data_IF_344309132515
#
_entry.id   IF_344309132515
#
_cell.length_a   1.000
_cell.length_b   1.000
_cell.length_c   1.000
_cell.angle_alpha   90.00
_cell.angle_beta   90.00
_cell.angle_gamma   90.00
#
_symmetry.space_group_name_H-M   'P 1'
#
loop_
_entity.id
_entity.type
_entity.pdbx_description
1 polymer ?
#
# COMPACT_ATOMS: atom_id res chain seq x y z
N UNK A 1 11.50 21.56 -16.62
CA UNK A 1 10.87 21.10 -15.07
C UNK A 1 11.90 20.50 -14.70
N UNK A 2 11.92 21.20 -13.27
CA UNK A 2 13.44 20.66 -12.27
C UNK A 2 13.21 19.50 -11.38
N UNK A 3 12.09 18.34 -11.61
CA UNK A 3 12.42 17.28 -11.68
C UNK A 3 11.89 16.43 -13.07
N UNK A 4 12.55 15.05 -13.20
CA UNK A 4 12.12 14.10 -14.07
C UNK A 4 11.35 13.03 -13.61
N UNK A 5 10.19 12.59 -14.28
CA UNK A 5 9.49 12.22 -14.03
C UNK A 5 10.13 10.34 -13.17
N UNK A 6 11.16 9.84 -14.28
CA UNK A 6 11.86 9.06 -13.61
C UNK A 6 13.21 9.43 -12.18
N UNK A 7 13.06 10.37 -11.76
CA UNK A 7 14.42 10.42 -10.75
C UNK A 7 12.42 10.86 -9.67
N UNK A 8 11.82 10.47 -9.56
CA UNK A 8 10.70 10.29 -8.16
C UNK A 8 10.63 9.52 -7.13
N UNK A 9 11.05 8.18 -7.73
CA UNK A 9 11.39 7.34 -6.60
C UNK A 9 10.08 6.09 -6.81
N UNK A 10 9.35 6.62 -8.15
CA UNK A 10 8.17 5.35 -8.19
C UNK A 10 8.75 3.86 -8.49
N UNK A 11 8.29 2.79 -7.90
CA UNK A 11 8.87 1.40 -8.48
C UNK A 11 8.05 1.49 -10.15
N UNK A 12 9.32 0.68 -10.71
CA UNK A 12 9.53 0.07 -11.28
C UNK A 12 8.88 -0.90 -11.67
N UNK A 13 8.01 -1.58 -13.26
CA UNK A 13 7.64 -3.26 -13.23
C UNK A 13 7.89 -3.73 -12.81
N UNK A 14 9.16 -4.33 -12.87
CA UNK A 14 9.91 -5.32 -12.16
C UNK A 14 10.49 -5.29 -10.87
N UNK A 15 10.03 -4.35 -10.14
CA UNK A 15 10.31 -3.71 -8.88
C UNK A 15 9.08 -3.84 -7.98
N UNK A 16 7.85 -4.47 -8.39
CA UNK A 16 6.54 -4.35 -8.18
C UNK A 16 6.73 -5.81 -7.70
N UNK A 17 6.08 -6.09 -6.18
CA UNK A 17 5.97 -7.42 -5.60
C UNK A 17 4.46 -8.35 -6.59
N UNK A 18 4.96 -9.51 -6.38
CA UNK A 18 3.61 -10.35 -6.75
C UNK A 18 2.89 -9.52 -5.48
N UNK A 19 1.32 -9.97 -6.20
CA UNK A 19 0.00 -9.70 -5.60
C UNK A 19 -1.04 -10.42 -6.06
N UNK A 20 -1.77 -10.78 -5.06
CA UNK A 20 -2.97 -11.88 -4.67
C UNK A 20 -4.00 -10.69 -3.97
N UNK A 21 -5.09 -11.05 -5.09
CA UNK A 21 -6.24 -10.12 -4.99
C UNK A 21 -7.57 -10.72 -4.25
N UNK A 22 -7.52 -10.81 -2.90
CA UNK A 22 -9.25 -11.35 -2.71
C UNK A 22 -10.22 -10.18 -2.58
N UNK A 23 -11.21 -10.26 -3.52
CA UNK A 23 -12.56 -9.77 -3.22
C UNK A 23 -13.42 -10.13 -2.60
N UNK A 24 -13.55 -9.16 -1.24
CA UNK A 24 -14.10 -9.25 -0.15
C UNK A 24 -15.63 -8.63 -0.58
N UNK A 25 -16.97 -9.24 -0.67
CA UNK A 25 -18.21 -9.52 -0.89
C UNK A 25 -19.05 -9.14 0.24
N UNK A 26 -19.75 -8.28 0.23
CA UNK A 26 -20.71 -8.25 1.98
C UNK A 26 -21.63 -9.23 0.96
N UNK A 27 -22.03 -10.12 2.81
CA UNK A 27 -23.40 -10.63 2.73
C UNK A 27 -24.47 -9.89 2.02
N UNK A 28 -25.34 -10.96 2.04
CA UNK A 28 -26.88 -10.56 1.26
C UNK A 28 -27.28 -9.37 1.86
N UNK A 29 -27.37 -9.47 3.19
CA UNK A 29 -28.43 -8.31 4.68
C UNK A 29 -27.36 -7.47 4.49
N UNK A 30 -26.56 -7.16 4.28
CA UNK A 30 -25.29 -6.16 3.96
C UNK A 30 -25.57 -5.38 2.96
N UNK A 31 -25.84 -5.90 1.90
CA UNK A 31 -25.50 -4.93 0.27
C UNK A 31 -26.66 -3.95 0.37
N UNK A 32 -26.35 -2.81 -0.14
CA UNK A 32 -26.80 -1.35 -0.48
C UNK A 32 -28.03 -1.35 -1.43
N UNK A 33 -29.20 -1.65 -1.48
CA UNK A 33 -30.09 -1.40 -2.66
C UNK A 33 -29.86 -0.48 -3.80
N UNK A 34 -28.39 0.16 -3.80
CA UNK A 34 -28.07 0.88 -4.82
C UNK A 34 -27.28 -0.02 -5.83
N UNK A 35 -26.51 0.37 -6.90
CA UNK A 35 -25.57 -0.09 -7.61
C UNK A 35 -25.23 -1.38 -7.59
N UNK A 36 -26.13 -2.43 -7.36
CA UNK A 36 -26.75 -3.77 -6.62
C UNK A 36 -25.07 -4.17 -5.90
N UNK A 37 -25.04 -3.08 -4.60
CA UNK A 37 -24.47 -3.71 -3.64
C UNK A 37 -23.26 -3.20 -3.73
N UNK A 38 -22.70 -2.47 -5.36
CA UNK A 38 -21.11 -2.41 -5.04
C UNK A 38 -20.55 -0.94 -4.24
N UNK A 39 -19.56 -1.02 -3.93
CA UNK A 39 -18.57 -0.10 -2.58
C UNK A 39 -17.43 0.31 -3.55
N UNK A 40 -17.16 1.89 -3.59
CA UNK A 40 -15.41 1.93 -3.77
C UNK A 40 -14.41 1.14 -3.44
N UNK A 41 -13.84 0.75 -4.14
CA UNK A 41 -12.16 -0.08 -3.55
C UNK A 41 -11.18 1.26 -3.41
N UNK A 42 -10.89 1.70 -4.99
CA UNK A 42 -9.92 2.92 -5.24
C UNK A 42 -9.08 3.12 -4.34
N UNK A 43 -9.41 4.15 -3.50
CA UNK A 43 -8.48 4.74 -2.47
C UNK A 43 -8.46 3.53 -1.11
N UNK A 44 -9.50 3.09 -0.85
CA UNK A 44 -9.35 2.11 0.18
C UNK A 44 -8.18 0.96 0.14
N UNK A 45 -8.38 0.27 -1.12
CA UNK A 45 -7.12 -0.45 -1.38
C UNK A 45 -5.86 -0.40 -1.02
N UNK A 46 -5.74 1.32 -0.87
CA UNK A 46 -4.44 1.04 -0.28
C UNK A 46 -3.74 2.08 0.97
N UNK A 47 -5.49 2.51 1.73
CA UNK A 47 -4.88 2.59 3.36
C UNK A 47 -3.66 1.78 3.90
N UNK A 48 -3.69 -0.06 4.03
CA UNK A 48 -3.39 -0.54 4.39
C UNK A 48 -1.40 -1.00 4.24
N UNK A 49 -1.43 -0.70 2.93
CA UNK A 49 -0.33 -1.01 2.37
C UNK A 49 1.15 -0.33 3.19
N UNK A 50 0.99 0.98 3.70
CA UNK A 50 2.48 1.48 4.49
C UNK A 50 2.80 1.19 5.74
N UNK A 51 1.21 0.78 6.40
CA UNK A 51 1.80 0.29 7.79
C UNK A 51 1.61 -1.55 7.20
N UNK A 52 1.14 -1.49 6.68
CA UNK A 52 1.42 -3.35 6.24
C UNK A 52 3.02 -3.53 5.94
N UNK A 53 4.05 -2.69 5.30
CA UNK A 53 4.99 -3.02 5.10
C UNK A 53 6.05 -2.36 6.63
N UNK A 54 5.73 -1.56 7.08
CA UNK A 54 6.12 -1.08 8.50
C UNK A 54 6.19 -2.30 9.55
N UNK A 55 5.21 -2.82 9.67
CA UNK A 55 5.04 -4.33 10.19
C UNK A 55 5.70 -5.36 9.72
N UNK A 56 5.76 -5.53 8.14
CA UNK A 56 7.12 -6.16 7.69
C UNK A 56 8.03 -6.07 8.65
N UNK A 57 8.54 -5.12 8.31
CA UNK A 57 9.83 -4.27 8.91
C UNK A 57 10.10 -4.87 10.36
N UNK A 58 9.15 -4.28 11.23
CA UNK A 58 8.97 -4.63 12.24
C UNK A 58 9.18 -6.34 12.61
N UNK A 59 8.97 -6.96 12.26
CA UNK A 59 8.85 -8.22 12.42
C UNK A 59 10.11 -8.63 12.19
N UNK A 60 10.96 -8.14 10.91
CA UNK A 60 12.53 -8.76 10.30
C UNK A 60 13.32 -7.81 11.59
N UNK A 61 13.36 -6.85 12.09
CA UNK A 61 14.40 -6.57 13.04
C UNK A 61 14.11 -5.52 14.42
N UNK A 62 12.15 -5.66 14.33
CA UNK A 62 11.77 -5.24 16.14
C UNK A 62 12.04 -3.52 16.54
N UNK A 63 12.26 -2.96 14.92
CA UNK A 63 12.61 -1.54 15.02
C UNK A 63 10.74 -0.91 14.84
N UNK A 64 10.10 -0.31 15.77
CA UNK A 64 9.09 0.28 15.49
C UNK A 64 9.03 1.45 14.45
N UNK A 65 8.34 1.87 13.43
CA UNK A 65 8.74 3.19 12.80
C UNK A 65 7.34 3.97 12.54
N UNK A 66 7.50 5.35 12.85
CA UNK A 66 5.95 5.91 13.11
C UNK A 66 6.63 7.21 11.61
N UNK A 67 7.77 7.03 10.81
CA UNK A 67 7.66 7.88 9.71
C UNK A 67 7.59 7.51 8.18
N UNK A 68 7.48 7.93 7.39
CA UNK A 68 7.44 8.36 6.12
C UNK A 68 8.51 8.50 5.40
N UNK A 69 9.22 8.31 3.91
CA UNK A 69 9.03 7.12 3.84
C UNK A 69 9.87 6.48 4.67
N UNK A 70 9.65 4.46 4.69
CA UNK A 70 10.05 3.64 6.08
C UNK A 70 11.69 3.59 6.38
N UNK A 71 11.69 4.42 7.93
CA UNK A 71 13.40 4.48 8.22
C UNK A 71 14.10 3.35 7.72
N UNK A 72 15.43 2.78 7.42
CA UNK A 72 16.03 1.98 7.46
C UNK A 72 15.61 0.51 6.51
N UNK A 73 15.10 1.27 5.10
CA UNK A 73 14.48 0.11 4.04
C UNK A 73 15.06 1.44 2.99
N UNK A 74 15.25 0.68 1.50
CA UNK A 74 15.98 1.09 0.38
C UNK A 74 15.39 2.20 -0.06
N UNK A 75 13.51 2.71 0.36
CA UNK A 75 13.31 3.22 -0.08
C UNK A 75 13.61 4.93 0.60
N UNK A 76 14.33 5.21 1.95
CA UNK A 76 15.01 6.15 2.78
C UNK A 76 16.67 5.98 2.49
N UNK A 77 17.04 6.67 1.36
CA UNK A 77 18.23 6.66 1.11
C UNK A 77 18.48 7.45 2.60
N UNK A 78 20.06 7.13 3.21
CA UNK A 78 20.63 8.06 4.55
C UNK A 78 21.24 9.01 3.83
N UNK A 79 21.03 9.76 4.26
CA UNK A 79 21.65 11.42 4.11
C UNK A 79 22.92 11.23 4.12
#
# INVERSE_FOLDING_TARGET
PKSKFGTIGFLRADQSPELDVILCVPKEEDKLPFSLGAKGCGELCMIPTAPACALAYYKLDGKFRQSLPIDDTPYRKKK
#
